data_IF_375463590858
#
_entry.id   IF_375463590858
#
_cell.length_a   1.000
_cell.length_b   1.000
_cell.length_c   1.000
_cell.angle_alpha   90.00
_cell.angle_beta   90.00
_cell.angle_gamma   90.00
#
_symmetry.space_group_name_H-M   'P 1'
#
loop_
_entity.id
_entity.type
_entity.pdbx_description
1 polymer ?
#
# COMPACT_ATOMS: atom_id res chain seq x y z
N UNK A 1 -28.85 -0.32 28.99
CA UNK A 1 -29.33 0.69 30.16
C UNK A 1 -28.54 1.58 29.64
N UNK A 2 -29.67 2.64 28.96
CA UNK A 2 -29.61 4.12 28.98
C UNK A 2 -29.34 5.05 29.83
N UNK A 3 -28.38 5.62 29.84
CA UNK A 3 -27.92 6.53 30.83
C UNK A 3 -29.13 7.98 30.56
N UNK A 4 -29.87 8.34 31.97
CA UNK A 4 -30.64 9.43 32.39
C UNK A 4 -30.08 10.67 31.22
N UNK A 5 -30.62 11.42 30.70
CA UNK A 5 -30.20 12.16 29.77
C UNK A 5 -29.12 13.34 30.49
N UNK A 6 -29.71 13.74 32.03
CA UNK A 6 -28.78 14.48 32.94
C UNK A 6 -27.66 13.68 33.10
N UNK A 7 -27.73 12.66 33.02
CA UNK A 7 -26.47 12.12 33.51
C UNK A 7 -25.25 11.70 32.25
N UNK A 8 -25.73 11.44 31.07
CA UNK A 8 -24.84 11.98 29.65
C UNK A 8 -24.22 13.68 29.39
N UNK A 9 -25.04 14.70 29.62
CA UNK A 9 -24.65 15.87 30.01
C UNK A 9 -23.73 15.75 30.67
N UNK A 10 -23.42 15.40 31.73
CA UNK A 10 -22.64 15.03 32.66
C UNK A 10 -21.76 14.58 32.41
N UNK A 11 -21.46 13.53 31.80
CA UNK A 11 -20.18 12.56 31.24
C UNK A 11 -19.72 13.35 29.89
N UNK A 12 -20.62 14.05 29.01
CA UNK A 12 -19.98 14.66 28.22
C UNK A 12 -18.82 16.22 28.58
N UNK A 13 -19.81 16.58 29.36
CA UNK A 13 -18.93 17.86 29.63
C UNK A 13 -17.96 17.15 30.86
N UNK A 14 -18.08 16.23 30.91
CA UNK A 14 -16.13 15.54 31.74
C UNK A 14 -15.28 15.27 30.83
N UNK A 15 -15.56 15.26 30.18
CA UNK A 15 -14.99 14.48 28.92
C UNK A 15 -14.12 15.87 27.53
N UNK A 16 -15.35 16.77 27.77
CA UNK A 16 -14.44 18.07 27.31
C UNK A 16 -13.56 18.90 28.38
N UNK A 17 -13.84 18.86 29.54
CA UNK A 17 -12.71 19.47 30.49
C UNK A 17 -11.70 18.56 30.53
N UNK A 18 -11.41 17.28 30.49
CA UNK A 18 -10.71 16.68 30.28
C UNK A 18 -9.83 16.62 28.87
N UNK A 19 -10.47 17.07 27.95
CA UNK A 19 -9.73 17.07 26.56
C UNK A 19 -9.16 18.53 26.48
N UNK A 20 -9.51 19.70 27.53
CA UNK A 20 -9.55 20.94 27.62
C UNK A 20 -7.89 21.08 28.53
N UNK A 21 -7.63 19.95 29.39
CA UNK A 21 -6.99 19.48 30.21
C UNK A 21 -6.00 18.84 29.60
N UNK A 22 -5.91 18.22 28.72
CA UNK A 22 -4.82 17.14 27.76
C UNK A 22 -4.29 18.24 26.45
N UNK A 23 -4.98 19.12 25.99
CA UNK A 23 -5.14 20.39 25.33
C UNK A 23 -3.73 21.36 26.29
N UNK A 24 -3.90 21.76 27.04
CA UNK A 24 -3.45 22.88 27.92
C UNK A 24 -2.24 21.58 28.59
N UNK A 25 -1.82 20.46 28.85
CA UNK A 25 -0.62 20.28 29.13
C UNK A 25 0.12 19.77 27.70
N UNK A 26 -0.64 19.42 26.63
CA UNK A 26 0.03 19.22 25.54
C UNK A 26 0.51 20.82 24.97
N UNK A 27 -0.10 21.82 25.09
CA UNK A 27 0.18 23.07 24.43
C UNK A 27 1.34 23.05 25.27
N UNK A 28 2.06 23.16 27.14
CA UNK A 28 2.77 23.92 27.68
C UNK A 28 3.85 22.87 27.17
N UNK A 29 4.07 21.66 26.80
CA UNK A 29 4.76 20.74 26.16
C UNK A 29 5.47 21.08 24.33
N UNK A 30 4.36 21.57 23.79
CA UNK A 30 5.15 22.05 22.93
C UNK A 30 5.65 23.23 22.84
N UNK A 31 5.34 24.44 23.73
CA UNK A 31 5.76 25.73 24.14
C UNK A 31 7.39 25.27 24.28
N UNK A 32 7.25 24.49 25.61
CA UNK A 32 8.94 24.61 25.90
C UNK A 32 9.59 23.38 24.72
N UNK A 33 9.38 22.97 23.93
CA UNK A 33 9.97 22.31 23.02
C UNK A 33 10.04 22.86 21.61
N UNK A 34 9.37 23.86 21.92
CA UNK A 34 9.51 24.28 20.25
C UNK A 34 10.60 24.94 19.99
N UNK A 35 11.31 25.53 20.72
CA UNK A 35 13.20 26.13 20.85
C UNK A 35 14.23 25.11 20.37
N UNK A 36 13.88 23.88 20.14
CA UNK A 36 15.17 22.74 20.08
C UNK A 36 14.31 21.80 19.31
N UNK A 37 13.75 22.28 18.40
CA UNK A 37 11.87 21.16 18.01
C UNK A 37 12.84 20.42 17.08
N UNK A 38 13.50 19.39 16.11
CA UNK A 38 13.60 18.60 15.18
C UNK A 38 12.52 18.68 14.41
N UNK A 39 12.36 18.33 12.75
CA UNK A 39 11.26 17.96 11.92
C UNK A 39 10.43 17.14 12.14
N UNK A 40 11.03 15.74 12.56
CA UNK A 40 10.21 14.50 13.27
C UNK A 40 9.48 15.15 14.55
N UNK A 41 9.66 15.58 15.52
CA UNK A 41 9.23 16.10 16.66
C UNK A 41 8.04 17.07 15.92
N UNK A 42 8.18 18.28 15.65
CA UNK A 42 7.27 18.93 14.93
C UNK A 42 6.50 18.28 14.19
N UNK A 43 6.13 17.94 13.36
CA UNK A 43 5.44 17.03 12.20
C UNK A 43 4.24 15.59 13.68
N UNK A 44 5.15 14.82 14.58
CA UNK A 44 4.46 14.77 15.53
C UNK A 44 3.57 15.21 16.60
N UNK A 45 4.26 16.30 16.92
CA UNK A 45 3.42 17.45 17.44
C UNK A 45 1.76 17.64 16.58
N UNK A 46 2.55 18.19 15.91
CA UNK A 46 1.23 18.74 14.46
C UNK A 46 0.25 17.61 14.40
N UNK A 47 0.15 16.26 14.26
CA UNK A 47 -0.75 15.21 14.41
C UNK A 47 -1.33 15.25 15.80
N UNK A 48 -0.26 15.17 16.78
CA UNK A 48 -1.61 15.04 17.99
C UNK A 48 -2.23 15.76 18.48
N UNK A 49 -2.03 17.36 17.76
CA UNK A 49 -2.75 18.83 18.46
C UNK A 49 -3.75 18.63 16.88
N UNK A 50 -3.74 18.44 16.16
CA UNK A 50 -5.05 17.85 15.02
C UNK A 50 -5.95 16.94 15.64
N UNK A 51 -5.21 15.72 15.75
CA UNK A 51 -6.56 14.74 16.84
C UNK A 51 -6.91 14.88 17.93
N UNK A 52 -6.75 15.82 18.57
CA UNK A 52 -7.12 16.79 19.95
C UNK A 52 -8.27 17.63 19.66
N UNK A 53 -8.09 18.47 17.93
CA UNK A 53 -9.04 19.23 17.86
C UNK A 53 -10.01 19.15 17.15
N UNK A 54 -9.78 17.30 16.59
CA UNK A 54 -11.25 16.87 15.90
C UNK A 54 -11.98 16.28 16.72
N UNK A 55 -11.47 15.97 18.18
CA UNK A 55 -12.08 14.70 19.52
C UNK A 55 -12.58 16.25 19.76
N UNK A 56 -12.26 17.36 19.80
CA UNK A 56 -13.06 18.82 20.70
C UNK A 56 -13.90 18.65 19.97
N UNK A 57 -14.39 18.87 18.87
CA UNK A 57 -15.39 19.00 17.63
C UNK A 57 -16.31 17.85 17.65
N UNK A 58 -15.65 16.56 17.82
CA UNK A 58 -17.16 15.34 17.83
C UNK A 58 -17.59 15.55 19.05
N UNK A 59 -16.91 15.81 20.26
CA UNK A 59 -17.65 15.89 21.67
C UNK A 59 -18.44 16.79 21.71
N UNK A 60 -18.09 18.13 20.99
CA UNK A 60 -19.01 19.57 21.29
C UNK A 60 -20.15 19.02 19.91
N UNK A 61 -20.43 18.22 18.96
CA UNK A 61 -21.44 17.96 17.61
C UNK A 61 -22.35 16.84 18.46
N UNK A 62 -21.75 16.00 19.74
CA UNK A 62 -22.73 15.04 20.49
C UNK A 62 -23.32 15.69 21.37
N UNK A 63 -22.55 17.04 22.16
CA UNK A 63 -23.42 17.73 23.09
C UNK A 63 -24.04 18.82 22.73
N UNK A 64 -24.29 18.81 21.41
CA UNK A 64 -25.40 19.85 20.89
C UNK A 64 -26.60 18.71 20.81
N UNK A 65 -26.65 17.41 20.60
CA UNK A 65 -27.66 16.42 20.74
C UNK A 65 -28.82 16.31 21.68
N UNK A 66 -27.66 17.03 22.72
CA UNK A 66 -28.42 15.93 23.96
C UNK A 66 -28.77 17.33 24.80
N UNK A 67 -27.92 19.09 24.98
CA UNK A 67 -28.27 19.48 26.11
C UNK A 67 -29.48 20.61 25.24
N UNK A 68 -29.67 21.04 26.78
CA UNK A 68 -30.92 22.51 27.09
C UNK A 68 -30.32 23.93 26.62
N UNK A 69 -30.75 25.16 25.83
CA UNK A 69 -30.26 26.08 25.22
C UNK A 69 -29.46 26.88 26.10
N UNK A 70 -29.62 27.05 27.44
CA UNK A 70 -29.06 27.63 28.78
C UNK A 70 -27.46 27.00 28.77
N UNK A 71 -26.79 25.61 28.41
CA UNK A 71 -25.58 25.52 28.92
C UNK A 71 -24.83 25.66 27.68
N UNK A 72 -25.47 26.00 26.15
CA UNK A 72 -24.43 25.94 25.05
C UNK A 72 -23.64 26.94 25.30
N UNK A 73 -23.58 28.08 25.66
CA UNK A 73 -22.77 29.22 25.76
C UNK A 73 -21.57 28.96 26.19
N UNK A 74 -21.90 27.99 27.33
CA UNK A 74 -20.25 27.63 28.58
C UNK A 74 -19.58 26.47 27.14
N UNK A 75 -20.15 25.34 26.93
CA UNK A 75 -19.70 24.23 26.46
C UNK A 75 -18.95 24.77 24.84
N UNK A 76 -19.66 26.15 23.68
CA UNK A 76 -19.35 26.72 23.04
C UNK A 76 -18.24 27.66 23.57
N UNK A 77 -17.87 27.91 24.44
CA UNK A 77 -16.45 28.64 24.62
C UNK A 77 -15.22 27.60 25.02
N UNK A 78 -16.00 26.76 25.78
CA UNK A 78 -14.67 25.83 26.30
C UNK A 78 -14.14 24.92 24.77
N UNK A 79 -15.01 24.18 24.22
CA UNK A 79 -14.77 23.97 22.45
C UNK A 79 -13.98 25.10 21.79
N UNK A 80 -14.24 26.45 21.65
CA UNK A 80 -13.66 28.00 21.01
C UNK A 80 -12.45 27.65 21.45
N UNK A 81 -12.21 27.81 22.92
CA UNK A 81 -10.99 27.73 23.78
C UNK A 81 -9.78 27.01 23.66
N UNK A 82 -10.25 25.58 23.30
CA UNK A 82 -9.49 24.28 22.57
C UNK A 82 -8.98 24.46 21.47
N UNK A 83 -9.42 24.83 20.30
CA UNK A 83 -9.75 25.69 18.71
C UNK A 83 -9.00 26.50 19.00
N UNK A 84 -8.76 27.34 19.63
CA UNK A 84 -8.08 28.79 19.71
C UNK A 84 -6.52 28.19 20.14
N UNK A 85 -6.44 27.55 20.97
CA UNK A 85 -4.87 26.85 21.43
C UNK A 85 -4.42 26.14 20.52
N UNK A 86 -4.89 25.05 19.97
CA UNK A 86 -4.85 24.17 18.75
C UNK A 86 -4.05 24.95 17.70
N UNK A 87 -5.14 25.87 17.12
CA UNK A 87 -4.73 27.17 15.86
C UNK A 87 -2.95 27.67 15.71
N UNK A 88 -3.03 28.33 17.34
CA UNK A 88 -1.98 28.73 17.37
C UNK A 88 -0.62 28.35 17.80
N UNK A 89 -0.33 26.81 18.13
CA UNK A 89 0.59 26.28 17.97
C UNK A 89 0.47 26.00 16.22
N UNK A 90 -0.09 25.13 15.95
CA UNK A 90 -0.34 24.76 14.63
C UNK A 90 0.73 26.09 13.64
N UNK A 91 0.15 26.76 13.89
CA UNK A 91 0.78 28.04 13.27
C UNK A 91 2.39 27.97 13.62
N UNK A 92 2.40 27.94 14.75
CA UNK A 92 3.79 28.56 15.30
C UNK A 92 5.00 27.11 14.95
N UNK A 93 4.25 25.69 14.91
CA UNK A 93 5.05 24.63 14.46
C UNK A 93 5.25 25.04 13.06
N UNK A 94 4.32 25.44 12.32
CA UNK A 94 4.52 25.47 10.54
C UNK A 94 5.41 25.97 10.40
N UNK A 95 5.68 27.29 11.14
CA UNK A 95 7.03 28.58 11.17
C UNK A 95 8.01 28.00 11.25
N UNK A 96 7.83 26.84 12.30
CA UNK A 96 9.32 26.15 12.63
C UNK A 96 9.51 24.85 11.52
N UNK A 97 8.60 24.34 11.11
CA UNK A 97 8.66 23.77 9.95
C UNK A 97 9.06 24.14 8.70
N UNK A 98 8.87 25.57 8.17
CA UNK A 98 9.23 26.16 7.36
C UNK A 98 10.75 26.57 7.36
N UNK A 99 10.73 27.18 8.71
CA UNK A 99 12.54 27.62 8.75
C UNK A 99 13.47 26.60 8.80
N UNK A 100 13.20 25.17 9.09
CA UNK A 100 14.13 24.32 9.03
C UNK A 100 14.05 23.72 7.82
N UNK A 101 13.11 23.83 7.14
CA UNK A 101 13.34 23.53 5.64
C UNK A 101 14.38 24.48 4.68
N UNK A 102 13.99 25.94 5.31
CA UNK A 102 15.21 27.12 4.76
C UNK A 102 16.62 26.42 5.08
N UNK A 103 16.75 25.95 6.40
CA UNK A 103 18.16 25.78 6.44
C UNK A 103 19.06 24.62 6.61
N UNK A 104 18.11 23.72 5.84
CA UNK A 104 18.94 22.64 4.67
C UNK A 104 19.56 23.47 3.54
N UNK A 105 20.98 23.06 3.20
CA UNK A 105 21.56 23.84 1.70
C UNK A 105 20.99 23.04 0.54
N UNK A 106 19.72 23.76 0.23
CA UNK A 106 18.74 22.74 -0.77
C UNK A 106 19.43 23.61 -1.84
N UNK A 107 20.04 22.73 -2.55
CA UNK A 107 20.86 22.79 -4.10
C UNK A 107 19.32 23.49 -5.05
N UNK A 108 19.52 24.37 -5.91
CA UNK A 108 18.03 24.90 -6.28
C UNK A 108 17.04 24.02 -6.91
N UNK A 109 15.91 23.58 -6.55
CA UNK A 109 15.11 23.41 -7.81
C UNK A 109 14.66 24.51 -7.70
N UNK A 110 14.61 24.78 -9.12
CA UNK A 110 13.44 25.33 -10.19
C UNK A 110 12.46 25.11 -9.95
N UNK A 111 11.62 26.19 -10.09
CA UNK A 111 10.15 26.47 -9.84
C UNK A 111 9.41 25.65 -10.71
N UNK A 112 7.98 25.82 -10.21
CA UNK A 112 7.11 24.84 -10.88
C UNK A 112 6.68 24.85 -12.41
N UNK A 113 7.19 23.25 -12.78
CA UNK A 113 7.13 22.86 -13.74
C UNK A 113 6.40 21.64 -13.92
N UNK A 114 5.28 21.15 -14.42
CA UNK A 114 4.43 20.00 -14.70
C UNK A 114 5.62 19.08 -14.58
N UNK A 115 5.55 17.73 -13.42
CA UNK A 115 6.38 17.16 -13.11
C UNK A 115 7.11 16.35 -14.21
N UNK A 116 8.49 17.03 -14.47
CA UNK A 116 9.02 15.92 -15.63
C UNK A 116 8.84 14.57 -15.07
N UNK A 117 8.38 13.71 -15.67
CA UNK A 117 8.09 11.98 -15.10
C UNK A 117 9.73 12.16 -14.91
N UNK A 118 9.99 11.87 -13.88
CA UNK A 118 11.33 11.95 -13.41
C UNK A 118 12.17 10.64 -14.36
N UNK A 119 13.25 10.71 -15.43
CA UNK A 119 13.68 9.68 -16.19
C UNK A 119 13.61 8.63 -15.44
N UNK A 120 12.78 7.57 -14.73
CA UNK A 120 12.99 6.38 -14.31
C UNK A 120 13.97 5.13 -15.39
N UNK A 121 15.57 5.54 -14.69
CA UNK A 121 16.45 4.75 -15.58
C UNK A 121 16.58 3.28 -14.59
N UNK A 122 16.09 1.88 -15.18
CA UNK A 122 15.50 0.98 -14.58
C UNK A 122 15.76 0.19 -16.24
N UNK A 123 15.68 -1.17 -15.70
CA UNK A 123 16.37 -2.51 -16.12
C UNK A 123 15.15 -2.47 -17.06
N UNK A 124 15.32 -3.05 -18.38
CA UNK A 124 13.94 -3.73 -19.40
C UNK A 124 13.08 -4.50 -18.60
N UNK A 125 12.18 -4.37 -19.26
CA UNK A 125 10.82 -5.50 -18.20
C UNK A 125 11.06 -6.89 -18.82
N UNK A 126 11.14 -7.57 -17.58
CA UNK A 126 11.56 -9.09 -17.74
C UNK A 126 10.45 -9.83 -17.72
N UNK A 127 10.25 -10.72 -18.90
CA UNK A 127 8.94 -11.43 -18.89
C UNK A 127 9.28 -13.02 -18.07
N UNK A 128 10.42 -13.26 -18.16
CA UNK A 128 10.50 -14.50 -17.37
C UNK A 128 10.50 -14.27 -16.22
N UNK A 129 10.22 -13.07 -15.52
CA UNK A 129 10.10 -13.27 -14.03
C UNK A 129 9.43 -11.89 -13.88
N UNK A 130 8.26 -11.66 -13.76
CA UNK A 130 7.66 -10.21 -14.23
C UNK A 130 7.38 -9.83 -12.60
N UNK A 131 7.01 -10.88 -11.69
CA UNK A 131 6.72 -10.45 -9.74
C UNK A 131 7.84 -9.84 -9.01
N UNK A 132 9.55 -10.14 -9.39
CA UNK A 132 10.49 -9.84 -8.81
C UNK A 132 11.25 -8.85 -9.64
N UNK A 133 10.56 -8.57 -10.87
CA UNK A 133 10.78 -7.50 -11.71
C UNK A 133 10.43 -5.83 -11.30
N UNK A 134 9.01 -6.37 -10.59
CA UNK A 134 7.80 -5.36 -10.08
C UNK A 134 8.14 -4.93 -8.55
N UNK A 135 8.55 -6.03 -7.68
CA UNK A 135 9.01 -5.61 -6.43
C UNK A 135 10.31 -5.07 -6.74
N UNK A 136 11.38 -4.86 -7.40
CA UNK A 136 12.58 -4.62 -7.37
C UNK A 136 12.49 -2.56 -8.35
N UNK A 137 11.07 -2.80 -8.87
CA UNK A 137 10.73 -1.66 -9.50
C UNK A 137 10.08 -0.60 -8.63
N UNK A 138 9.18 -1.15 -7.43
CA UNK A 138 8.77 -0.76 -6.58
C UNK A 138 9.97 0.33 -5.49
N UNK A 139 10.87 -0.97 -5.07
CA UNK A 139 12.10 0.01 -4.43
C UNK A 139 12.33 1.28 -5.31
N UNK A 140 12.81 1.17 -6.35
CA UNK A 140 12.80 2.28 -7.25
C UNK A 140 12.06 4.17 -7.50
N UNK A 141 10.87 3.17 -7.21
CA UNK A 141 9.92 4.27 -7.31
C UNK A 141 9.57 4.66 -5.85
N UNK A 142 10.01 4.38 -4.45
CA UNK A 142 10.17 4.69 -3.17
C UNK A 142 11.73 5.82 -3.33
N UNK A 143 12.37 5.08 -3.82
CA UNK A 143 13.69 6.16 -3.82
C UNK A 143 13.79 7.60 -4.88
N UNK A 144 13.04 7.11 -5.50
CA UNK A 144 12.25 8.32 -6.43
C UNK A 144 11.70 9.44 -6.55
N UNK A 145 11.10 9.08 -5.01
CA UNK A 145 9.78 9.78 -4.23
C UNK A 145 8.61 9.71 -5.33
N UNK A 146 8.31 8.38 -6.59
CA UNK A 146 7.42 8.63 -7.31
C UNK A 146 6.28 8.44 -6.55
N UNK A 147 5.06 8.77 -6.22
CA UNK A 147 4.44 8.44 -5.69
C UNK A 147 3.18 8.76 -5.95
N UNK A 148 1.79 7.89 -5.95
CA UNK A 148 0.79 8.41 -6.94
C UNK A 148 0.67 7.48 -8.03
N UNK A 149 -0.35 6.85 -8.65
CA UNK A 149 -0.93 5.83 -9.12
C UNK A 149 -0.60 6.21 -10.87
N UNK A 150 -1.06 7.88 -11.39
CA UNK A 150 -0.71 8.15 -12.71
C UNK A 150 0.51 8.22 -12.87
N UNK A 151 1.63 8.54 -11.88
CA UNK A 151 3.41 8.78 -12.11
C UNK A 151 3.89 7.73 -12.38
N UNK A 152 3.45 6.59 -11.55
CA UNK A 152 3.91 5.44 -11.50
C UNK A 152 3.43 4.76 -12.95
N UNK A 153 2.25 4.75 -13.27
CA UNK A 153 1.99 4.26 -14.72
C UNK A 153 2.53 5.16 -15.79
N UNK A 154 2.50 6.58 -15.68
CA UNK A 154 3.42 7.25 -16.80
C UNK A 154 4.72 6.50 -16.75
N UNK A 155 6.00 6.27 -15.34
CA UNK A 155 6.77 6.19 -15.48
C UNK A 155 6.82 4.41 -16.04
N UNK A 156 5.95 3.70 -15.58
CA UNK A 156 5.87 2.26 -16.25
C UNK A 156 5.77 2.17 -17.85
N UNK A 157 4.97 2.88 -18.40
CA UNK A 157 5.00 3.02 -20.15
C UNK A 157 6.39 3.52 -20.62
N UNK A 158 7.32 3.90 -20.29
CA UNK A 158 8.32 4.11 -20.31
C UNK A 158 9.42 3.16 -20.78
N UNK A 159 9.37 2.70 -20.01
CA UNK A 159 10.21 0.98 -19.55
C UNK A 159 9.46 -0.37 -20.11
N UNK A 160 8.09 0.08 -21.01
CA UNK A 160 7.23 -1.27 -21.83
C UNK A 160 7.75 -1.11 -23.60
N UNK A 161 8.28 -2.35 -23.67
CA UNK A 161 8.50 -2.58 -25.28
C UNK A 161 7.08 -2.34 -25.95
N UNK A 162 6.65 -2.41 -27.41
CA UNK A 162 5.41 -1.84 -28.35
C UNK A 162 4.62 -3.25 -27.89
N UNK A 163 5.20 -4.32 -27.52
CA UNK A 163 3.96 -5.50 -27.33
C UNK A 163 3.27 -5.45 -26.09
N UNK A 164 4.27 -4.74 -24.74
CA UNK A 164 3.73 -4.78 -23.68
C UNK A 164 2.63 -3.57 -23.59
N UNK A 165 3.35 -2.66 -24.37
CA UNK A 165 3.05 -0.86 -24.42
C UNK A 165 1.25 -1.54 -25.30
N UNK A 166 1.07 -2.25 -25.91
CA UNK A 166 -0.09 -2.30 -26.60
C UNK A 166 -1.25 -3.16 -25.62
N UNK A 167 -0.72 -4.20 -24.93
CA UNK A 167 -1.41 -4.58 -23.76
C UNK A 167 -2.08 -3.80 -22.68
N UNK A 168 -0.99 -2.60 -22.37
CA UNK A 168 -1.56 -1.59 -21.46
C UNK A 168 -2.37 -0.37 -22.18
N UNK A 169 -2.80 -1.10 -23.79
CA UNK A 169 -3.45 0.16 -24.39
C UNK A 169 -5.11 0.43 -23.55
N UNK A 170 -5.82 -0.81 -23.58
CA UNK A 170 -6.67 -0.43 -22.70
C UNK A 170 -7.09 0.39 -21.50
N UNK A 171 -5.99 0.09 -20.40
CA UNK A 171 -6.05 0.95 -19.07
C UNK A 171 -5.73 2.58 -19.32
N UNK A 172 -4.92 2.92 -21.03
CA UNK A 172 -4.73 4.07 -20.87
C UNK A 172 -5.51 4.95 -21.30
N UNK A 173 -6.57 3.56 -22.11
CA UNK A 173 -7.52 4.51 -22.44
C UNK A 173 -8.88 4.57 -21.38
N UNK A 174 -9.23 3.85 -20.54
CA UNK A 174 -10.03 3.60 -19.37
C UNK A 174 -9.75 4.79 -18.44
N UNK A 175 -8.17 4.61 -17.76
CA UNK A 175 -8.34 5.90 -16.58
C UNK A 175 -8.74 5.18 -15.58
N UNK A 176 -8.76 4.00 -15.03
CA UNK A 176 -8.91 3.80 -14.10
C UNK A 176 -8.45 4.74 -12.98
N UNK A 177 -8.93 4.59 -11.83
CA UNK A 177 -8.35 5.22 -10.71
C UNK A 177 -7.07 4.75 -9.93
N UNK A 178 -6.74 3.39 -10.70
CA UNK A 178 -5.48 2.78 -10.10
C UNK A 178 -4.88 2.50 -11.41
N UNK A 179 -4.26 3.08 -12.50
CA UNK A 179 -4.09 2.71 -13.47
C UNK A 179 -2.83 1.64 -13.10
N UNK A 180 -1.71 2.14 -12.60
CA UNK A 180 -0.45 1.30 -12.43
C UNK A 180 -0.50 -0.28 -11.43
N UNK A 181 -1.49 0.03 -10.26
CA UNK A 181 -1.93 -1.21 -9.98
C UNK A 181 -2.61 -2.39 -10.80
N UNK A 182 -3.81 -2.02 -11.87
CA UNK A 182 -3.87 -2.36 -12.37
C UNK A 182 -3.24 -3.16 -13.96
N UNK A 183 -1.91 -2.38 -14.34
CA UNK A 183 -1.29 -2.52 -15.26
C UNK A 183 -0.07 -3.50 -14.70
N UNK A 184 0.42 -3.48 -13.33
CA UNK A 184 1.10 -4.71 -12.58
C UNK A 184 0.53 -5.96 -12.56
N UNK A 185 -1.12 -6.11 -12.26
CA UNK A 185 -1.61 -6.97 -12.06
C UNK A 185 -1.79 -7.94 -13.44
N UNK A 186 -2.04 -7.12 -14.73
CA UNK A 186 -2.43 -7.26 -15.84
C UNK A 186 -0.91 -7.91 -16.08
N UNK A 187 0.08 -7.21 -16.69
CA UNK A 187 1.43 -8.23 -16.54
C UNK A 187 1.77 -9.16 -16.08
N UNK A 188 1.44 -9.01 -14.77
CA UNK A 188 1.97 -10.04 -13.69
C UNK A 188 1.06 -11.38 -13.96
N UNK A 189 -0.26 -11.28 -14.50
CA UNK A 189 -0.86 -12.75 -15.49
C UNK A 189 -0.56 -12.70 -16.17
N UNK A 190 -0.30 -11.88 -17.23
CA UNK A 190 -0.08 -12.69 -18.66
C UNK A 190 1.19 -13.12 -18.27
N UNK A 191 1.88 -12.57 -18.02
CA UNK A 191 3.47 -13.32 -18.31
C UNK A 191 3.86 -14.29 -17.49
N UNK A 192 3.01 -14.53 -15.87
CA UNK A 192 3.77 -15.48 -14.83
C UNK A 192 3.69 -16.17 -15.61
N UNK A 193 4.83 -17.64 -15.64
CA UNK A 193 4.94 -19.31 -16.40
C UNK A 193 3.56 -19.46 -15.51
N UNK A 194 3.25 -20.36 -15.75
CA UNK A 194 1.77 -21.42 -15.18
C UNK A 194 2.43 -22.08 -14.18
N UNK A 195 2.51 -22.95 -12.81
CA UNK A 195 2.80 -23.37 -12.22
C UNK A 195 3.07 -25.04 -12.90
N UNK A 196 2.19 -25.64 -14.12
CA UNK A 196 2.63 -26.74 -14.64
C UNK A 196 3.78 -26.39 -15.46
N UNK A 197 4.08 -25.65 -16.31
CA UNK A 197 4.86 -24.93 -17.17
C UNK A 197 6.71 -25.03 -16.16
N UNK A 198 6.00 -23.95 -14.90
CA UNK A 198 7.69 -24.43 -13.86
C UNK A 198 7.74 -25.25 -13.54
N UNK A 199 7.09 -26.58 -13.32
CA UNK A 199 7.02 -27.80 -12.80
C UNK A 199 7.87 -28.73 -13.78
N UNK A 200 7.14 -28.62 -14.78
CA UNK A 200 7.65 -28.75 -16.29
C UNK A 200 8.86 -28.63 -16.60
N UNK A 201 9.78 -27.25 -16.43
CA UNK A 201 11.14 -26.76 -16.62
C UNK A 201 11.92 -27.27 -15.61
N UNK A 202 11.29 -27.68 -14.36
CA UNK A 202 12.34 -28.31 -13.07
C UNK A 202 12.27 -29.53 -13.01
N UNK A 203 11.30 -30.10 -13.42
CA UNK A 203 11.32 -31.75 -13.52
C UNK A 203 12.29 -32.21 -14.75
N UNK A 204 11.96 -31.88 -15.69
CA UNK A 204 12.12 -32.20 -17.39
C UNK A 204 13.60 -31.39 -17.68
N UNK A 205 14.20 -29.84 -17.04
CA UNK A 205 14.72 -29.35 -18.09
C UNK A 205 16.05 -28.83 -16.79
N UNK A 206 15.88 -29.26 -15.75
CA UNK A 206 16.47 -28.29 -14.77
C UNK A 206 17.98 -29.48 -14.60
N UNK A 207 18.87 -29.12 -15.56
CA UNK A 207 20.49 -29.36 -15.52
C UNK A 207 20.87 -28.41 -15.58
N UNK A 208 22.01 -27.91 -14.08
CA UNK A 208 23.23 -27.20 -14.24
C UNK A 208 24.12 -27.39 -15.44
N UNK A 209 24.27 -25.86 -15.49
CA UNK A 209 24.87 -25.46 -16.66
C UNK A 209 26.42 -26.01 -16.27
N UNK A 210 27.20 -26.06 -17.37
CA UNK A 210 28.54 -26.72 -17.23
C UNK A 210 29.48 -25.88 -16.44
N UNK A 211 29.45 -24.60 -16.19
CA UNK A 211 29.79 -23.50 -15.59
C UNK A 211 29.25 -22.65 -14.26
N UNK A 212 27.80 -23.41 -14.28
CA UNK A 212 27.06 -23.15 -13.16
C UNK A 212 27.09 -23.34 -11.94
N UNK A 213 27.52 -22.70 -10.98
CA UNK A 213 27.25 -22.78 -9.79
C UNK A 213 26.40 -23.51 -8.78
N UNK A 214 26.74 -24.74 -7.82
CA UNK A 214 25.09 -25.18 -7.52
C UNK A 214 24.95 -24.61 -6.88
N UNK A 215 25.44 -23.35 -6.22
CA UNK A 215 24.12 -22.29 -5.31
C UNK A 215 23.25 -21.97 -6.00
N UNK A 216 23.72 -21.20 -7.30
CA UNK A 216 22.93 -20.45 -8.68
C UNK A 216 21.81 -21.25 -9.15
N UNK A 217 22.39 -22.75 -9.62
CA UNK A 217 21.57 -23.92 -9.78
C UNK A 217 20.57 -23.89 -8.90
N UNK A 218 20.83 -24.59 -7.70
CA UNK A 218 19.88 -24.24 -6.58
C UNK A 218 18.50 -23.58 -6.15
N UNK A 219 19.07 -22.34 -6.22
CA UNK A 219 18.38 -20.56 -6.03
C UNK A 219 17.35 -20.94 -7.60
N UNK A 220 17.80 -21.34 -8.56
CA UNK A 220 17.12 -21.25 -9.90
C UNK A 220 16.41 -22.13 -9.65
N UNK A 221 16.38 -23.60 -9.25
CA UNK A 221 15.17 -24.58 -9.08
C UNK A 221 14.23 -24.44 -8.23
N UNK A 222 14.78 -23.21 -6.66
CA UNK A 222 13.95 -23.01 -5.76
C UNK A 222 12.55 -22.12 -6.37
N UNK A 223 13.41 -21.28 -7.11
CA UNK A 223 12.59 -20.34 -7.75
C UNK A 223 11.14 -21.54 -8.79
N UNK A 224 11.64 -22.20 -9.43
CA UNK A 224 10.87 -22.68 -10.29
C UNK A 224 9.51 -23.63 -9.06
N UNK A 225 10.13 -23.97 -7.86
CA UNK A 225 8.99 -24.76 -7.53
C UNK A 225 8.50 -23.96 -6.14
N UNK A 226 8.33 -22.45 -6.39
CA UNK A 226 8.69 -21.43 -5.43
C UNK A 226 6.85 -21.78 -4.62
N UNK A 227 6.12 -22.35 -4.61
CA UNK A 227 4.70 -21.78 -4.51
C UNK A 227 3.74 -23.90 -4.51
N UNK A 228 4.64 -24.37 -4.91
CA UNK A 228 4.32 -25.69 -5.44
C UNK A 228 4.71 -26.61 -4.21
N UNK A 229 2.82 -27.31 -4.34
CA UNK A 229 2.42 -27.95 -2.75
C UNK A 229 2.87 -29.60 -3.24
N UNK A 230 3.08 -30.44 -2.40
CA UNK A 230 3.33 -31.58 -3.02
C UNK A 230 2.14 -32.46 -3.43
N UNK A 231 0.87 -32.53 -3.39
CA UNK A 231 -0.19 -32.06 -4.24
C UNK A 231 -0.19 -31.67 -5.83
N UNK A 232 0.17 -30.74 -5.98
CA UNK A 232 0.78 -30.03 -7.46
C UNK A 232 2.04 -30.54 -8.44
N UNK A 233 2.88 -31.70 -7.15
CA UNK A 233 3.74 -32.19 -8.16
C UNK A 233 3.27 -33.80 -8.50
N UNK A 234 2.45 -33.98 -7.37
CA UNK A 234 1.21 -35.40 -7.81
C UNK A 234 0.75 -35.12 -8.95
N UNK A 235 -0.88 -33.94 -9.23
CA UNK A 235 -1.23 -33.94 -10.58
C UNK A 235 -0.51 -33.52 -11.64
N UNK A 236 0.95 -33.19 -11.64
CA UNK A 236 1.71 -32.74 -12.37
C UNK A 236 2.68 -34.83 -13.02
N UNK A 237 2.70 -35.43 -11.70
CA UNK A 237 2.84 -37.06 -12.77
C UNK A 237 1.71 -37.21 -13.07
N UNK A 238 0.61 -37.35 -12.80
CA UNK A 238 -0.84 -38.08 -13.15
C UNK A 238 -1.03 -37.54 -14.13
N UNK A 239 -1.14 -36.25 -14.89
CA UNK A 239 -1.20 -35.42 -16.10
C UNK A 239 0.14 -36.05 -17.10
N UNK A 240 1.11 -35.94 -16.62
CA UNK A 240 2.29 -36.82 -17.36
C UNK A 240 2.05 -38.27 -18.01
N UNK A 241 1.74 -39.21 -17.01
CA UNK A 241 1.71 -40.45 -17.23
C UNK A 241 0.22 -40.35 -17.81
N UNK A 242 -0.44 -39.76 -17.51
CA UNK A 242 -1.79 -40.29 -18.26
C UNK A 242 -1.92 -40.43 -19.81
N UNK A 243 -3.07 -41.72 -20.49
CA UNK A 243 -3.01 -41.09 -21.92
C UNK A 243 -3.51 -40.06 -22.56
N UNK A 244 -2.56 -39.90 -23.79
CA UNK A 244 -3.03 -38.89 -24.54
C UNK A 244 -5.00 -38.23 -24.84
N UNK A 245 -5.48 -39.55 -25.42
CA UNK A 245 -7.22 -39.21 -24.89
C UNK A 245 -7.58 -38.30 -23.34
N UNK A 246 -6.96 -38.88 -22.51
CA UNK A 246 -7.18 -38.37 -21.32
C UNK A 246 -6.56 -36.95 -20.55
N UNK A 247 -5.49 -36.94 -21.25
CA UNK A 247 -4.95 -35.77 -21.05
C UNK A 247 -5.36 -34.40 -21.47
N UNK A 248 -6.06 -34.68 -22.78
CA UNK A 248 -6.81 -33.46 -23.45
C UNK A 248 -7.89 -33.37 -22.72
N UNK A 249 -8.65 -34.13 -22.01
CA UNK A 249 -9.57 -33.74 -21.74
C UNK A 249 -9.57 -33.50 -20.09
N UNK A 250 -8.24 -33.61 -19.70
CA UNK A 250 -8.09 -33.25 -18.09
C UNK A 250 -7.45 -31.84 -18.40
N UNK A 251 -6.59 -31.46 -19.69
CA UNK A 251 -6.59 -30.21 -19.67
C UNK A 251 -7.71 -29.01 -19.61
N UNK A 252 -8.75 -29.03 -19.60
CA UNK A 252 -9.81 -28.34 -19.42
C UNK A 252 -10.46 -28.40 -18.28
N UNK A 253 -9.52 -29.26 -17.39
CA UNK A 253 -9.90 -28.52 -15.85
C UNK A 253 -9.38 -27.64 -14.88
N UNK A 254 -9.78 -27.33 -13.78
CA UNK A 254 -9.53 -25.90 -12.80
C UNK A 254 -8.43 -27.33 -11.98
N UNK A 255 -7.65 -27.10 -12.39
CA UNK A 255 -6.17 -27.78 -11.43
C UNK A 255 -5.74 -27.08 -10.39
N UNK A 256 -6.29 -25.78 -10.55
CA UNK A 256 -5.75 -25.08 -8.84
C UNK A 256 -6.62 -25.44 -7.90
N UNK A 257 -7.80 -25.74 -8.08
CA UNK A 257 -8.99 -25.82 -7.31
C UNK A 257 -8.99 -27.09 -7.21
N UNK A 258 -8.98 -28.23 -7.69
CA UNK A 258 -9.42 -29.92 -7.63
C UNK A 258 -8.25 -30.35 -6.65
N UNK A 259 -8.51 -31.53 -6.15
CA UNK A 259 -7.63 -32.31 -4.96
C UNK A 259 -7.10 -33.44 -6.31
N UNK A 260 -6.01 -33.87 -5.91
CA UNK A 260 -5.66 -35.04 -7.42
C UNK A 260 -6.53 -36.41 -7.19
N UNK A 261 -7.06 -36.67 -6.15
CA UNK A 261 -8.04 -37.87 -5.61
C UNK A 261 -9.04 -37.14 -6.91
N UNK A 262 -9.69 -35.83 -6.36
CA UNK A 262 -10.91 -36.20 -7.59
C UNK A 262 -10.45 -35.93 -9.40
N UNK A 263 -9.29 -35.57 -9.11
CA UNK A 263 -8.77 -35.37 -10.99
C UNK A 263 -8.59 -36.58 -11.58
N UNK A 264 -8.34 -37.85 -10.04
CA UNK A 264 -8.27 -39.23 -10.36
C UNK A 264 -9.62 -40.28 -11.03
N UNK A 265 -10.62 -39.63 -10.26
CA UNK A 265 -11.87 -40.00 -10.50
C UNK A 265 -12.19 -39.61 -11.55
N UNK A 266 -12.03 -38.16 -11.94
CA UNK A 266 -12.73 -38.21 -13.65
C UNK A 266 -11.70 -38.64 -14.02
N UNK A 267 -10.53 -38.84 -14.23
CA UNK A 267 -9.73 -39.46 -15.27
C UNK A 267 -10.09 -41.36 -15.42
N UNK A 268 -10.77 -42.00 -14.32
CA UNK A 268 -10.80 -43.35 -15.09
C UNK A 268 -12.14 -43.55 -14.97
N UNK A 269 -13.18 -42.00 -15.34
CA UNK A 269 -14.81 -42.31 -15.94
C UNK A 269 -14.48 -41.84 -17.75
N UNK A 270 -13.16 -41.65 -18.01
CA UNK A 270 -12.96 -41.77 -19.25
C UNK A 270 -12.39 -42.70 -20.54
#
# INVERSE_FOLDING_TARGET
MGLKKTDQEKFLYNQLENLNLRTKSLVASAESKIKDCSEATASSLMTAILTLSNQSADCYTEWLTVAPDEKIARVQNEHNAIAMSCDNILVSLNAIAGDLRKSTPTTPIEAERPERLRKVDFRPFEKTNPKSWFEQLEVVFKSMVINGEDLRFGALLKLMDESTGTLLSNITRTKPSDPYSKARELLIREFTISKYDRLKAYILDSTPAPDERLTHFLARTDFLIEDVLIDDLRKFCVLRHAPPAVRLQLAGLDFDNKDVGELIKEADTL
#
